data_IF_360402696380
#
_entry.id   IF_360402696380
#
_cell.length_a   1.000
_cell.length_b   1.000
_cell.length_c   1.000
_cell.angle_alpha   90.00
_cell.angle_beta   90.00
_cell.angle_gamma   90.00
#
_symmetry.space_group_name_H-M   'P 1'
#
loop_
_entity.id
_entity.type
_entity.pdbx_description
1 polymer ?
#
# COMPACT_ATOMS: atom_id res chain seq x y z
N UNK A 1 4.06 -5.09 -21.38
CA UNK A 1 2.75 -4.80 -20.80
C UNK A 1 2.53 -6.02 -19.17
N UNK A 2 3.22 -5.10 -18.29
CA UNK A 2 3.94 -5.65 -17.08
C UNK A 2 2.44 -5.36 -16.46
N UNK A 3 1.65 -6.15 -16.06
CA UNK A 3 0.48 -6.81 -15.05
C UNK A 3 0.79 -6.60 -13.89
N UNK A 4 1.03 -5.43 -13.22
CA UNK A 4 1.19 -4.90 -11.87
C UNK A 4 0.92 -6.45 -10.88
N UNK A 5 1.99 -7.27 -10.34
CA UNK A 5 2.02 -8.25 -9.26
C UNK A 5 1.51 -7.71 -7.82
N UNK A 6 0.37 -7.37 -7.40
CA UNK A 6 0.04 -7.08 -6.25
C UNK A 6 1.05 -8.16 -5.42
N UNK A 7 1.72 -6.96 -5.03
CA UNK A 7 3.29 -8.09 -4.00
C UNK A 7 1.97 -7.73 -2.63
N UNK A 8 2.27 -8.81 -2.06
CA UNK A 8 1.11 -9.03 -0.46
C UNK A 8 2.08 -8.01 -0.02
N UNK A 9 1.70 -6.89 0.88
CA UNK A 9 1.57 -6.38 1.91
C UNK A 9 2.81 -7.00 2.54
N UNK A 10 4.24 -6.47 3.57
CA UNK A 10 5.01 -7.17 4.09
C UNK A 10 4.99 -7.52 5.51
N UNK A 11 4.39 -9.19 5.68
CA UNK A 11 4.33 -9.94 6.60
C UNK A 11 5.01 -9.10 8.24
N UNK A 12 3.64 -8.55 9.43
CA UNK A 12 4.60 -7.58 9.90
C UNK A 12 5.46 -8.34 10.60
N UNK A 13 6.67 -7.15 10.56
CA UNK A 13 7.48 -7.43 11.81
C UNK A 13 7.31 -8.16 13.22
N UNK A 14 8.32 -8.66 13.68
CA UNK A 14 8.01 -9.36 15.14
C UNK A 14 8.75 -8.04 15.75
N UNK A 15 8.56 -7.05 16.12
CA UNK A 15 9.02 -6.31 16.42
C UNK A 15 8.30 -5.15 17.59
N UNK A 16 7.68 -5.65 18.68
CA UNK A 16 7.38 -4.87 19.80
C UNK A 16 8.52 -4.27 20.61
N UNK A 17 8.15 -2.63 20.64
CA UNK A 17 9.26 -1.85 21.24
C UNK A 17 9.10 -1.93 22.74
N UNK A 18 9.85 -2.34 23.75
CA UNK A 18 9.13 -2.61 25.14
C UNK A 18 8.94 -1.20 25.71
N UNK A 19 7.56 -1.06 26.26
CA UNK A 19 7.39 -0.11 26.83
C UNK A 19 8.04 -0.39 28.45
N UNK A 20 8.25 0.78 29.55
CA UNK A 20 8.88 0.90 30.73
C UNK A 20 7.97 -0.04 31.68
N UNK A 21 7.43 -0.76 31.71
CA UNK A 21 6.99 -2.21 32.40
C UNK A 21 5.35 -2.77 31.54
N UNK A 22 6.05 -4.10 31.16
CA UNK A 22 5.25 -5.00 30.90
C UNK A 22 5.74 -5.79 30.24
N UNK A 23 6.27 -7.09 30.53
CA UNK A 23 6.81 -8.29 29.49
C UNK A 23 6.15 -8.33 28.30
N UNK A 24 6.64 -9.01 26.96
CA UNK A 24 6.13 -9.29 26.09
C UNK A 24 4.73 -10.24 26.22
N UNK A 25 4.06 -9.11 25.59
CA UNK A 25 2.22 -9.90 25.57
C UNK A 25 2.53 -11.01 25.07
N UNK A 26 3.08 -12.16 25.16
CA UNK A 26 2.58 -13.47 24.38
C UNK A 26 1.07 -13.25 23.52
N UNK A 27 0.82 -12.44 22.53
CA UNK A 27 -0.55 -13.09 22.05
C UNK A 27 -0.56 -13.93 21.00
N UNK A 28 -0.16 -15.14 21.86
CA UNK A 28 -0.48 -16.17 21.27
C UNK A 28 -1.96 -16.82 20.85
N UNK A 29 -2.81 -16.68 19.92
CA UNK A 29 -4.14 -16.92 19.86
C UNK A 29 -4.53 -18.24 20.93
N UNK A 30 -5.09 -18.32 21.78
CA UNK A 30 -5.25 -19.65 22.63
C UNK A 30 -6.03 -20.81 22.00
N UNK A 31 -6.35 -20.60 20.33
CA UNK A 31 -6.76 -21.99 19.36
C UNK A 31 -6.48 -21.34 18.07
N UNK A 32 -6.30 -22.66 17.15
CA UNK A 32 -6.05 -22.33 15.83
C UNK A 32 -4.72 -22.28 15.27
N UNK A 33 -4.28 -21.76 14.32
CA UNK A 33 -3.16 -22.35 13.51
C UNK A 33 -2.44 -21.29 14.12
N UNK A 34 -1.28 -21.36 14.65
CA UNK A 34 -0.05 -20.70 14.79
C UNK A 34 0.88 -20.51 14.35
N UNK A 35 1.43 -19.66 13.32
CA UNK A 35 2.11 -19.50 11.93
C UNK A 35 3.76 -19.20 12.97
N UNK A 36 4.78 -20.35 12.57
CA UNK A 36 5.92 -19.90 12.38
C UNK A 36 6.15 -19.60 10.81
N UNK A 37 6.24 -18.47 11.24
CA UNK A 37 7.05 -17.81 9.16
C UNK A 37 8.59 -17.30 9.16
N UNK A 38 9.44 -18.45 8.03
CA UNK A 38 10.75 -18.21 8.01
C UNK A 38 10.50 -17.86 6.54
N UNK A 39 11.48 -16.42 6.44
CA UNK A 39 11.53 -15.66 4.99
C UNK A 39 12.15 -16.67 4.22
N UNK A 40 11.06 -17.17 3.00
CA UNK A 40 11.77 -17.32 1.81
C UNK A 40 12.40 -16.62 0.73
N UNK A 41 13.47 -16.78 0.29
CA UNK A 41 14.51 -15.89 -0.29
C UNK A 41 14.31 -16.21 -1.59
N UNK A 42 13.83 -17.54 -1.96
CA UNK A 42 13.99 -18.35 -3.44
C UNK A 42 13.33 -19.72 -3.62
N UNK A 43 12.79 -19.87 -4.67
CA UNK A 43 12.22 -21.29 -4.63
C UNK A 43 10.71 -21.55 -4.43
N UNK A 44 10.03 -20.20 -4.45
CA UNK A 44 8.74 -20.22 -3.77
C UNK A 44 7.68 -19.54 -4.87
N UNK A 45 6.57 -19.49 -4.58
CA UNK A 45 5.18 -19.50 -5.92
C UNK A 45 4.60 -18.54 -4.75
N UNK A 46 4.15 -17.28 -5.29
CA UNK A 46 3.10 -16.59 -4.60
C UNK A 46 1.95 -17.63 -4.86
N UNK A 47 1.13 -17.45 -4.14
CA UNK A 47 -0.56 -17.78 -4.55
C UNK A 47 -1.30 -16.95 -3.31
N UNK A 48 -2.17 -16.06 -4.85
CA UNK A 48 -3.13 -15.47 -4.22
C UNK A 48 -4.00 -16.17 -3.39
N UNK A 49 -4.91 -16.23 -2.03
CA UNK A 49 -5.88 -16.38 -1.34
C UNK A 49 -7.32 -16.42 -1.85
N UNK A 50 -7.51 -15.83 -3.12
CA UNK A 50 -8.96 -15.90 -3.61
C UNK A 50 -8.70 -17.88 -4.44
N UNK A 51 -7.29 -18.48 -4.58
CA UNK A 51 -7.46 -19.66 -5.01
C UNK A 51 -7.00 -20.77 -3.86
N UNK A 52 -6.57 -20.23 -2.33
CA UNK A 52 -5.79 -20.76 -1.80
C UNK A 52 -7.03 -20.90 -0.53
N UNK A 53 -8.30 -20.01 -0.96
CA UNK A 53 -10.01 -20.12 -0.13
C UNK A 53 -10.66 -20.73 -0.98
N UNK A 54 -10.61 -20.76 -1.72
CA UNK A 54 -11.75 -21.16 -2.80
C UNK A 54 -12.71 -21.98 -2.56
N UNK A 55 -14.20 -21.41 -2.48
CA UNK A 55 -15.10 -22.55 -1.54
C UNK A 55 -15.44 -23.38 -2.70
N UNK A 56 -15.84 -22.79 -4.19
CA UNK A 56 -16.25 -24.17 -4.94
C UNK A 56 -15.27 -24.94 -5.94
N UNK A 57 -13.82 -24.82 -5.10
CA UNK A 57 -13.42 -25.45 -6.19
C UNK A 57 -12.66 -26.47 -4.83
N UNK A 58 -12.01 -27.68 -5.01
CA UNK A 58 -11.82 -29.19 -4.33
C UNK A 58 -10.42 -28.90 -4.14
N UNK A 59 -10.35 -29.22 -3.10
CA UNK A 59 -8.51 -29.03 -2.71
C UNK A 59 -7.98 -29.61 -3.34
N UNK A 60 -8.07 -30.97 -4.28
CA UNK A 60 -7.18 -31.50 -5.65
C UNK A 60 -7.58 -30.18 -6.23
N UNK A 61 -7.93 -29.58 -7.03
CA UNK A 61 -7.75 -28.46 -7.92
C UNK A 61 -6.88 -27.35 -7.33
N UNK A 62 -7.26 -27.02 -6.21
CA UNK A 62 -6.35 -26.08 -5.64
C UNK A 62 -4.81 -26.21 -5.30
N UNK A 63 -4.71 -27.45 -4.86
CA UNK A 63 -3.13 -28.12 -5.11
C UNK A 63 -2.64 -28.59 -6.74
N UNK A 64 -3.65 -28.55 -7.62
CA UNK A 64 -3.22 -28.78 -9.01
C UNK A 64 -3.14 -27.79 -9.29
N UNK A 65 -3.30 -26.41 -9.19
CA UNK A 65 -3.43 -25.06 -9.51
C UNK A 65 -2.36 -24.47 -8.47
N UNK A 66 -2.17 -24.78 -7.17
CA UNK A 66 -0.54 -24.56 -6.88
C UNK A 66 0.71 -24.82 -7.76
N UNK A 67 0.43 -26.34 -8.14
CA UNK A 67 1.64 -27.12 -8.43
C UNK A 67 1.91 -26.40 -9.53
N UNK A 68 0.66 -26.12 -10.49
CA UNK A 68 0.83 -25.57 -12.05
C UNK A 68 1.48 -24.52 -11.76
N UNK A 69 0.79 -23.50 -10.96
CA UNK A 69 1.63 -22.12 -11.08
C UNK A 69 3.33 -21.90 -10.47
N UNK A 70 3.14 -23.14 -9.83
CA UNK A 70 5.03 -23.39 -9.29
C UNK A 70 6.04 -23.84 -10.24
N UNK A 71 5.27 -24.38 -11.93
CA UNK A 71 6.15 -24.95 -13.35
C UNK A 71 6.50 -23.86 -13.61
N UNK A 72 7.56 -24.15 -14.83
CA UNK A 72 8.78 -23.21 -15.24
C UNK A 72 7.58 -23.28 -16.53
N UNK A 73 7.24 -22.16 -17.61
CA UNK A 73 7.17 -21.73 -18.65
C UNK A 73 7.33 -23.11 -19.45
N UNK A 74 5.99 -24.03 -20.04
CA UNK A 74 6.18 -25.52 -21.22
C UNK A 74 6.45 -26.22 -20.31
N UNK A 75 6.54 -25.85 -18.83
CA UNK A 75 6.18 -27.85 -18.40
C UNK A 75 5.00 -28.44 -18.78
N UNK A 76 4.56 -29.69 -19.05
CA UNK A 76 3.98 -30.94 -19.35
C UNK A 76 2.85 -31.32 -17.88
N UNK A 77 1.58 -30.05 -18.66
CA UNK A 77 0.72 -30.07 -17.51
C UNK A 77 -0.66 -31.17 -17.97
N UNK A 78 -0.24 -32.41 -18.35
CA UNK A 78 -1.62 -33.40 -18.59
C UNK A 78 -1.69 -34.73 -17.66
N UNK A 79 -2.84 -35.16 -17.94
CA UNK A 79 -3.45 -36.13 -16.82
C UNK A 79 -2.30 -37.02 -16.41
N UNK A 80 -1.69 -37.55 -17.62
CA UNK A 80 -0.75 -39.31 -17.20
C UNK A 80 0.37 -38.47 -16.58
N UNK A 81 0.71 -37.12 -16.55
CA UNK A 81 1.86 -36.49 -16.29
C UNK A 81 2.19 -36.33 -14.64
N UNK A 82 0.51 -35.65 -14.25
CA UNK A 82 0.02 -35.45 -13.34
C UNK A 82 -0.10 -36.95 -12.36
N UNK A 83 -0.70 -38.02 -12.88
CA UNK A 83 -1.22 -38.92 -11.96
C UNK A 83 0.45 -39.55 -11.58
N UNK A 84 1.26 -39.51 -12.71
CA UNK A 84 2.66 -40.16 -12.64
C UNK A 84 3.69 -39.57 -11.23
N UNK A 85 2.90 -38.14 -10.94
CA UNK A 85 3.56 -37.18 -9.63
C UNK A 85 2.64 -37.36 -8.46
N UNK A 86 1.51 -37.36 -8.32
CA UNK A 86 0.32 -37.32 -7.23
C UNK A 86 -0.22 -38.36 -7.08
N UNK A 87 -0.61 -39.01 -5.73
CA UNK A 87 -1.51 -40.38 -5.43
C UNK A 87 -2.67 -40.03 -5.88
N UNK A 88 -3.50 -39.93 -6.69
CA UNK A 88 -4.65 -39.25 -7.07
C UNK A 88 -4.98 -39.76 -8.55
N UNK A 89 -6.18 -40.69 -8.54
CA UNK A 89 -6.84 -40.92 -9.88
C UNK A 89 -7.12 -40.00 -11.30
N UNK A 90 -6.55 -41.01 -11.95
CA UNK A 90 -6.88 -40.10 -13.49
C UNK A 90 -7.99 -39.11 -13.28
N UNK A 91 -9.24 -39.67 -12.90
CA UNK A 91 -10.62 -39.26 -13.32
C UNK A 91 -10.34 -37.95 -11.75
N UNK A 92 -10.14 -37.96 -10.81
CA UNK A 92 -10.12 -36.95 -10.28
C UNK A 92 -9.00 -36.02 -10.40
N UNK A 93 -7.69 -35.88 -10.96
CA UNK A 93 -7.18 -35.08 -11.76
C UNK A 93 -7.84 -34.80 -12.98
N UNK A 94 -8.64 -35.14 -13.58
CA UNK A 94 -9.43 -34.58 -15.08
C UNK A 94 -10.39 -34.03 -14.61
N UNK A 95 -11.15 -34.34 -13.26
CA UNK A 95 -12.60 -33.34 -12.87
C UNK A 95 -11.77 -32.20 -12.14
N UNK A 96 -10.86 -32.22 -11.29
CA UNK A 96 -10.13 -31.01 -10.83
C UNK A 96 -9.75 -30.10 -11.99
N UNK A 97 -9.22 -30.40 -12.91
CA UNK A 97 -8.58 -29.38 -14.39
C UNK A 97 -10.04 -29.29 -14.88
N UNK A 98 -11.19 -30.05 -15.20
CA UNK A 98 -12.02 -29.27 -15.10
C UNK A 98 -12.53 -27.92 -14.80
N UNK A 99 -13.13 -28.35 -13.23
CA UNK A 99 -13.13 -27.41 -12.14
C UNK A 99 -12.15 -26.00 -12.24
N UNK A 100 -10.78 -26.23 -12.52
CA UNK A 100 -9.79 -25.01 -13.10
C UNK A 100 -10.34 -24.22 -14.32
N UNK A 101 -10.59 -25.26 -14.92
CA UNK A 101 -10.96 -24.51 -15.98
C UNK A 101 -12.22 -23.77 -16.57
N UNK A 102 -13.44 -24.14 -15.55
CA UNK A 102 -14.83 -23.47 -15.38
C UNK A 102 -15.07 -22.47 -14.35
N UNK A 103 -13.96 -22.37 -13.33
CA UNK A 103 -13.37 -21.28 -12.86
C UNK A 103 -12.51 -19.97 -13.19
N UNK A 104 -11.70 -20.65 -14.67
CA UNK A 104 -11.25 -19.65 -15.12
C UNK A 104 -9.92 -19.70 -14.88
N UNK A 105 -9.04 -20.10 -13.83
CA UNK A 105 -7.77 -20.44 -13.63
C UNK A 105 -7.03 -21.35 -14.67
N UNK A 106 -7.63 -22.11 -15.73
CA UNK A 106 -7.42 -22.83 -16.63
C UNK A 106 -7.90 -22.34 -18.13
N UNK A 107 -7.27 -22.65 -19.01
CA UNK A 107 -7.24 -22.56 -20.27
C UNK A 107 -6.44 -23.34 -21.40
N UNK A 108 -7.39 -24.73 -21.95
CA UNK A 108 -6.61 -25.49 -22.86
C UNK A 108 -6.98 -24.82 -24.14
N UNK A 109 -6.26 -25.20 -25.22
CA UNK A 109 -6.80 -24.47 -26.66
C UNK A 109 -5.95 -25.64 -27.42
N UNK A 110 -6.39 -26.13 -28.29
CA UNK A 110 -5.25 -26.85 -29.40
C UNK A 110 -5.12 -25.74 -30.74
N UNK A 111 -3.61 -25.53 -30.61
CA UNK A 111 -3.09 -24.47 -31.25
C UNK A 111 -2.36 -25.56 -32.40
N UNK A 112 -2.74 -25.59 -33.28
CA UNK A 112 -1.72 -25.63 -35.02
C UNK A 112 -0.91 -24.94 -35.22
N UNK A 113 0.23 -25.34 -34.90
CA UNK A 113 1.37 -24.88 -35.26
C UNK A 113 1.77 -24.72 -36.56
N UNK A 114 2.17 -23.81 -37.41
CA UNK A 114 2.89 -23.67 -38.59
C UNK A 114 3.17 -24.54 -39.22
N UNK A 115 3.87 -25.64 -38.83
CA UNK A 115 4.45 -26.87 -38.94
C UNK A 115 3.24 -28.35 -39.11
N UNK A 116 2.05 -27.88 -38.79
CA UNK A 116 0.93 -28.50 -39.13
C UNK A 116 0.82 -29.46 -38.23
N UNK A 117 1.55 -29.58 -36.87
CA UNK A 117 1.36 -30.36 -35.97
C UNK A 117 0.45 -29.33 -34.84
N UNK A 118 -0.40 -30.09 -34.11
CA UNK A 118 -1.46 -29.96 -33.03
C UNK A 118 -0.92 -30.19 -32.43
N UNK A 119 -0.58 -28.92 -31.25
CA UNK A 119 -0.19 -28.90 -30.13
C UNK A 119 -1.14 -28.54 -28.84
N UNK A 120 -1.52 -29.20 -27.80
CA UNK A 120 -2.10 -28.51 -26.55
C UNK A 120 -1.85 -27.72 -25.86
N UNK A 121 -1.85 -26.27 -25.37
CA UNK A 121 -1.65 -25.21 -25.05
C UNK A 121 -2.16 -24.82 -24.25
N UNK A 122 -1.80 -24.67 -22.85
CA UNK A 122 -2.44 -25.03 -21.19
C UNK A 122 -1.98 -23.48 -21.23
N UNK A 123 -2.73 -22.64 -20.88
CA UNK A 123 -2.64 -21.42 -20.03
C UNK A 123 -3.13 -21.48 -18.91
N UNK A 124 -2.27 -21.20 -17.27
CA UNK A 124 -2.97 -20.76 -16.86
C UNK A 124 -2.93 -19.40 -15.87
N UNK A 125 -3.82 -18.93 -15.08
CA UNK A 125 -4.14 -17.59 -15.04
C UNK A 125 -4.14 -17.26 -13.47
N UNK A 126 -3.65 -16.74 -12.63
CA UNK A 126 -2.96 -16.44 -11.72
C UNK A 126 -4.45 -15.64 -10.38
N UNK A 127 -4.90 -15.08 -11.91
CA UNK A 127 -5.97 -14.48 -10.87
C UNK A 127 -7.34 -14.53 -11.88
N UNK A 128 -8.52 -15.00 -12.28
CA UNK A 128 -9.59 -15.05 -12.80
C UNK A 128 -10.31 -13.20 -13.38
N UNK A 129 -10.64 -13.42 -14.45
CA UNK A 129 -10.99 -12.05 -14.89
C UNK A 129 -10.29 -10.77 -14.80
N UNK A 130 -8.68 -11.08 -15.05
CA UNK A 130 -8.02 -9.95 -14.94
C UNK A 130 -7.59 -9.66 -16.55
N UNK A 131 -8.14 -10.58 -17.35
CA UNK A 131 -7.88 -10.01 -18.88
C UNK A 131 -9.16 -10.29 -19.40
N UNK A 132 -9.25 -9.41 -20.23
CA UNK A 132 -10.34 -8.96 -21.18
C UNK A 132 -10.14 -9.89 -22.23
N UNK A 133 -11.38 -10.77 -22.51
CA UNK A 133 -10.57 -12.35 -23.06
C UNK A 133 -11.35 -11.81 -24.19
N UNK A 134 -11.58 -10.93 -24.94
CA UNK A 134 -11.77 -10.34 -26.40
C UNK A 134 -10.36 -9.52 -27.15
N UNK A 135 -8.99 -10.38 -26.47
CA UNK A 135 -7.82 -9.65 -27.52
C UNK A 135 -7.20 -11.29 -27.05
N UNK A 136 -7.98 -12.56 -27.03
CA UNK A 136 -6.90 -13.72 -27.48
C UNK A 136 -7.75 -13.91 -28.81
N UNK A 137 -6.75 -14.32 -30.07
CA UNK A 137 -7.21 -14.42 -31.26
C UNK A 137 -7.94 -15.76 -31.40
N UNK A 138 -9.28 -15.60 -31.51
CA UNK A 138 -9.78 -17.01 -31.66
C UNK A 138 -9.47 -17.45 -33.06
N UNK A 139 -8.77 -18.76 -33.46
CA UNK A 139 -8.94 -19.01 -34.91
C UNK A 139 -9.88 -19.53 -35.21
N UNK A 140 -10.57 -18.94 -36.33
CA UNK A 140 -11.92 -19.24 -37.07
C UNK A 140 -11.86 -20.43 -38.01
N UNK A 141 -13.02 -21.48 -37.71
CA UNK A 141 -13.03 -22.26 -38.26
C UNK A 141 -13.37 -21.55 -39.75
N UNK A 142 -12.89 -22.24 -40.92
CA UNK A 142 -13.22 -21.78 -41.87
C UNK A 142 -14.21 -22.52 -42.56
N UNK A 143 -15.20 -22.69 -43.49
CA UNK A 143 -16.69 -23.06 -43.71
C UNK A 143 -16.64 -24.33 -44.49
N UNK A 144 -17.47 -24.69 -45.08
CA UNK A 144 -18.00 -25.70 -45.40
C UNK A 144 -18.63 -25.24 -46.70
N UNK A 145 -18.67 -25.19 -47.84
CA UNK A 145 -19.68 -24.54 -49.06
C UNK A 145 -21.09 -24.88 -48.96
N UNK A 146 -21.98 -23.83 -49.96
CA UNK A 146 -23.55 -24.40 -49.75
C UNK A 146 -24.70 -25.16 -50.77
N UNK A 147 -25.34 -24.65 -50.60
CA UNK A 147 -26.40 -23.63 -51.16
C UNK A 147 -27.23 -23.37 -50.53
N UNK A 148 -28.53 -22.39 -50.42
CA UNK A 148 -29.23 -21.85 -51.49
C UNK A 148 -29.83 -20.61 -50.90
N UNK A 149 -30.38 -19.57 -52.14
CA UNK A 149 -30.66 -18.60 -51.81
C UNK A 149 -32.27 -18.03 -51.86
N UNK A 150 -32.15 -16.99 -50.78
CA UNK A 150 -33.53 -15.89 -50.69
C UNK A 150 -32.86 -14.79 -50.36
N UNK A 151 -33.42 -13.71 -51.10
CA UNK A 151 -33.69 -12.00 -51.39
C UNK A 151 -33.56 -11.61 -49.63
N UNK A 152 -33.23 -10.10 -49.47
CA UNK A 152 -33.08 -9.58 -48.51
C UNK A 152 -34.35 -8.31 -47.77
N UNK A 153 -34.76 -8.99 -46.61
CA UNK A 153 -35.73 -7.91 -45.97
C UNK A 153 -34.42 -6.45 -44.98
N UNK A 154 -34.62 -5.09 -45.31
CA UNK A 154 -33.94 -4.57 -44.96
C UNK A 154 -33.56 -4.54 -43.41
N UNK A 155 -32.30 -4.21 -42.67
CA UNK A 155 -31.60 -4.30 -41.06
C UNK A 155 -32.19 -2.60 -41.28
N UNK A 156 -32.96 -2.38 -40.02
CA UNK A 156 -32.75 -0.75 -39.41
C UNK A 156 -30.99 -0.72 -39.09
N UNK A 157 -30.81 0.68 -38.90
CA UNK A 157 -30.35 0.93 -38.34
C UNK A 157 -29.96 0.33 -36.63
N UNK A 158 -28.99 0.14 -35.65
CA UNK A 158 -29.22 0.05 -34.25
C UNK A 158 -28.75 1.95 -34.17
N UNK A 159 -29.00 2.09 -33.13
CA UNK A 159 -29.08 3.39 -32.31
C UNK A 159 -27.38 3.13 -31.50
N UNK A 160 -26.95 4.52 -31.61
CA UNK A 160 -26.31 4.82 -30.91
C UNK A 160 -25.63 4.21 -29.56
N UNK A 161 -24.82 3.62 -29.33
CA UNK A 161 -25.19 3.07 -27.33
C UNK A 161 -24.47 4.18 -27.05
N UNK A 162 -24.69 4.23 -25.51
CA UNK A 162 -24.32 5.40 -25.04
C UNK A 162 -22.66 5.48 -24.42
N UNK A 163 -21.75 6.53 -24.69
CA UNK A 163 -20.40 6.43 -24.39
C UNK A 163 -20.23 5.99 -23.19
N UNK A 164 -19.37 5.44 -22.59
CA UNK A 164 -18.59 5.30 -21.89
C UNK A 164 -18.48 6.53 -20.52
N UNK A 165 -19.38 6.05 -19.07
CA UNK A 165 -19.08 7.18 -18.52
C UNK A 165 -17.75 7.83 -18.11
N UNK A 166 -17.22 8.44 -17.09
CA UNK A 166 -16.24 9.00 -17.38
C UNK A 166 -15.51 8.33 -16.04
N UNK A 167 -14.20 7.61 -16.28
CA UNK A 167 -13.99 6.90 -14.96
C UNK A 167 -13.49 8.02 -13.87
N UNK A 168 -14.18 7.25 -12.68
CA UNK A 168 -13.75 8.59 -11.60
C UNK A 168 -12.44 8.57 -11.38
N UNK A 169 -12.09 9.90 -11.58
CA UNK A 169 -10.65 10.34 -10.53
C UNK A 169 -10.27 9.70 -9.80
N UNK A 170 -8.95 8.80 -9.72
CA UNK A 170 -8.46 8.17 -9.10
C UNK A 170 -8.24 9.16 -8.26
N UNK A 171 -7.81 9.25 -6.21
CA UNK A 171 -8.14 10.09 -5.51
C UNK A 171 -6.29 10.74 -5.70
N UNK A 172 -6.12 11.51 -5.51
CA UNK A 172 -4.77 12.19 -5.82
C UNK A 172 -4.05 11.41 -4.39
N UNK A 173 -2.52 11.07 -4.95
CA UNK A 173 -1.67 10.23 -3.59
C UNK A 173 -1.84 12.00 -2.36
N UNK A 174 -1.86 11.26 -1.14
CA UNK A 174 -1.62 11.45 0.02
C UNK A 174 -0.48 12.53 -0.11
N UNK A 175 -0.86 14.08 0.69
CA UNK A 175 0.00 15.28 0.50
C UNK A 175 1.15 14.74 1.40
N UNK A 176 2.34 15.23 0.79
CA UNK A 176 3.40 15.29 0.86
C UNK A 176 3.82 16.03 2.84
N UNK A 177 4.58 15.70 3.77
CA UNK A 177 4.73 16.08 4.78
C UNK A 177 5.01 17.94 4.40
N UNK A 178 4.34 18.94 4.99
CA UNK A 178 4.53 20.19 4.99
C UNK A 178 5.14 20.80 6.13
N UNK A 179 6.00 21.57 6.36
CA UNK A 179 6.14 22.16 6.91
C UNK A 179 5.51 23.02 8.05
N UNK A 180 5.84 23.14 9.14
CA UNK A 180 4.68 23.85 9.70
C UNK A 180 4.93 25.59 9.73
N UNK A 181 5.87 25.99 9.28
CA UNK A 181 6.37 27.40 9.29
C UNK A 181 6.56 27.38 7.90
N UNK A 182 6.31 28.60 6.57
CA UNK A 182 6.64 28.87 5.70
C UNK A 182 7.74 29.58 5.41
N UNK A 183 8.92 29.06 5.93
CA UNK A 183 10.17 29.29 5.61
C UNK A 183 10.05 29.16 4.14
N UNK A 184 9.96 29.95 3.01
CA UNK A 184 10.61 30.40 1.83
C UNK A 184 11.95 29.83 1.57
N UNK A 185 13.08 30.52 2.36
CA UNK A 185 14.38 29.44 2.28
C UNK A 185 14.61 28.41 2.49
N UNK A 186 13.77 27.32 3.00
CA UNK A 186 13.66 26.07 3.61
C UNK A 186 13.45 25.62 2.09
N UNK A 187 12.23 25.96 1.54
CA UNK A 187 12.11 25.56 0.36
C UNK A 187 12.84 25.86 -0.79
N UNK A 188 13.64 27.17 -0.94
CA UNK A 188 14.43 26.81 -2.12
C UNK A 188 15.54 26.32 -2.31
N UNK A 189 15.98 26.15 -0.55
CA UNK A 189 17.33 25.09 0.03
C UNK A 189 17.08 23.79 -0.78
N UNK A 190 15.88 22.96 -0.49
CA UNK A 190 15.35 21.90 -0.08
C UNK A 190 15.07 21.45 -2.18
N UNK A 191 14.58 22.45 -2.81
CA UNK A 191 14.62 22.63 -3.96
C UNK A 191 16.29 22.08 -5.11
N UNK A 192 17.10 22.98 -4.19
CA UNK A 192 18.64 23.10 -4.96
C UNK A 192 18.71 21.68 -4.65
N UNK A 193 18.80 20.91 -3.51
CA UNK A 193 19.32 19.79 -2.76
C UNK A 193 19.22 18.98 -3.15
N UNK A 194 17.56 18.61 -3.96
CA UNK A 194 17.19 17.75 -4.95
C UNK A 194 17.49 17.55 -6.25
N UNK A 195 17.51 19.23 -6.85
CA UNK A 195 18.51 19.40 -8.08
C UNK A 195 20.10 19.15 -8.64
N UNK A 196 20.58 18.63 -6.91
CA UNK A 196 22.34 18.46 -6.52
C UNK A 196 21.77 16.72 -6.60
N UNK A 197 21.12 16.07 -6.44
CA UNK A 197 20.67 14.65 -5.97
C UNK A 197 21.58 14.16 -7.71
N UNK A 198 21.47 14.06 -8.91
CA UNK A 198 22.07 13.64 -9.81
C UNK A 198 23.56 13.55 -9.98
N UNK A 199 24.58 14.56 -9.10
CA UNK A 199 25.61 14.71 -9.17
C UNK A 199 26.28 13.28 -8.66
N UNK A 200 25.36 13.05 -7.63
CA UNK A 200 25.62 11.94 -6.52
C UNK A 200 25.41 10.46 -7.18
N UNK A 201 24.05 10.76 -7.51
CA UNK A 201 23.52 9.05 -8.33
C UNK A 201 23.00 9.78 -9.53
N UNK A 202 23.79 8.96 -10.48
CA UNK A 202 23.21 9.56 -12.10
C UNK A 202 22.00 9.15 -12.22
N UNK A 203 21.77 8.18 -11.62
CA UNK A 203 20.37 7.55 -11.64
C UNK A 203 19.03 7.87 -11.09
N UNK A 204 19.52 9.10 -10.24
CA UNK A 204 17.84 10.08 -9.42
C UNK A 204 18.03 11.35 -10.30
N UNK A 205 17.88 11.28 -12.01
CA UNK A 205 17.02 12.10 -12.48
C UNK A 205 16.09 12.54 -12.75
N UNK A 206 15.80 13.70 -11.86
CA UNK A 206 14.55 13.85 -11.32
C UNK A 206 13.81 14.91 -12.52
N UNK A 207 12.30 15.02 -13.29
CA UNK A 207 11.99 15.90 -13.99
C UNK A 207 11.81 17.75 -12.72
N UNK A 208 10.95 18.67 -13.33
CA UNK A 208 11.69 19.48 -12.58
C UNK A 208 10.08 19.97 -11.86
N UNK A 209 9.33 19.29 -12.33
CA UNK A 209 7.70 18.79 -11.82
C UNK A 209 7.78 17.97 -10.53
N UNK A 210 8.77 16.64 -10.90
CA UNK A 210 9.15 15.87 -9.93
C UNK A 210 10.08 16.61 -8.41
N UNK A 211 10.78 17.75 -8.88
CA UNK A 211 11.37 18.44 -7.77
C UNK A 211 10.42 19.66 -7.07
N UNK A 212 9.65 19.98 -7.43
CA UNK A 212 8.61 20.76 -7.11
C UNK A 212 7.52 20.05 -6.02
N UNK A 213 6.82 18.90 -6.46
CA UNK A 213 6.39 17.77 -5.83
C UNK A 213 6.90 17.77 -4.39
N UNK A 214 8.56 17.05 -4.41
CA UNK A 214 9.22 16.40 -3.43
C UNK A 214 9.41 17.55 -2.48
N UNK A 215 9.73 18.83 -2.85
CA UNK A 215 10.42 20.00 -2.52
C UNK A 215 9.36 20.30 -0.87
N UNK A 216 8.26 20.11 -0.33
CA UNK A 216 8.15 20.43 0.13
C UNK A 216 8.46 19.34 1.65
N UNK A 217 8.09 18.14 1.52
CA UNK A 217 8.77 16.90 2.20
C UNK A 217 10.77 17.10 2.74
N UNK A 218 10.96 17.59 1.72
CA UNK A 218 12.52 17.79 2.21
C UNK A 218 12.50 19.07 2.77
N UNK A 219 11.61 20.06 2.92
CA UNK A 219 11.46 20.92 3.65
C UNK A 219 11.63 20.75 5.13
N UNK A 220 10.69 19.83 5.36
CA UNK A 220 9.72 19.38 6.36
C UNK A 220 11.16 18.63 7.33
N UNK A 221 12.23 18.04 6.52
CA UNK A 221 13.68 17.47 6.80
C UNK A 221 14.51 18.60 7.88
N UNK A 222 14.54 19.68 6.74
CA UNK A 222 15.40 20.82 7.28
C UNK A 222 14.71 21.72 8.33
N UNK A 223 13.32 21.62 8.43
CA UNK A 223 12.55 21.85 9.60
C UNK A 223 12.81 21.56 10.63
N UNK A 224 13.12 19.94 10.66
CA UNK A 224 13.70 18.97 11.70
C UNK A 224 15.31 19.08 12.01
N UNK A 225 15.93 19.70 12.12
CA UNK A 225 17.27 19.83 11.61
C UNK A 225 17.99 19.03 11.38
N UNK A 226 17.29 18.52 10.29
CA UNK A 226 18.54 17.33 9.31
C UNK A 226 19.32 18.33 8.50
N UNK A 227 20.53 17.61 8.71
CA UNK A 227 22.06 17.86 8.08
C UNK A 227 21.56 18.02 6.44
N UNK A 228 21.95 18.56 5.12
CA UNK A 228 22.00 18.47 4.45
C UNK A 228 22.70 17.27 3.56
N UNK A 229 23.94 17.18 4.02
CA UNK A 229 24.72 15.67 4.16
C UNK A 229 23.78 14.33 4.76
N UNK A 230 23.13 14.61 5.66
CA UNK A 230 22.28 13.41 6.02
C UNK A 230 21.10 12.98 5.35
N UNK A 231 20.39 14.20 5.01
CA UNK A 231 19.35 14.17 3.99
C UNK A 231 19.61 13.05 2.06
N UNK A 232 21.07 13.53 2.19
CA UNK A 232 21.35 13.26 0.60
C UNK A 232 21.66 12.18 0.72
N UNK A 233 22.91 11.10 1.68
CA UNK A 233 22.63 9.73 2.21
C UNK A 233 22.05 8.82 2.51
N UNK A 234 20.52 9.40 3.25
CA UNK A 234 19.40 8.84 3.84
C UNK A 234 18.51 9.11 2.29
N UNK A 235 18.67 9.70 1.56
CA UNK A 235 18.21 9.17 0.09
C UNK A 235 18.57 8.88 -1.27
N UNK A 236 20.21 8.32 -0.98
CA UNK A 236 20.54 7.84 -1.80
C UNK A 236 21.65 6.53 -1.55
N UNK A 237 21.10 6.15 -0.14
CA UNK A 237 21.59 4.84 0.07
C UNK A 237 20.96 3.79 -0.37
N UNK A 238 21.66 2.66 -0.61
CA UNK A 238 20.51 1.62 -1.02
C UNK A 238 19.56 1.57 -2.04
N UNK A 239 20.35 1.93 -3.26
CA UNK A 239 19.59 2.16 -4.28
C UNK A 239 19.34 0.94 -5.11
N UNK A 240 17.82 0.55 -5.50
CA UNK A 240 17.38 -0.78 -6.07
C UNK A 240 18.07 -0.65 -7.45
N UNK A 241 18.69 -1.81 -7.78
CA UNK A 241 18.56 -1.74 -9.37
C UNK A 241 18.13 -2.88 -10.07
N UNK A 242 17.39 -2.66 -11.21
CA UNK A 242 17.12 -1.10 -11.70
C UNK A 242 16.18 -0.01 -11.14
N UNK A 243 16.67 0.86 -11.43
CA UNK A 243 16.16 1.87 -11.02
C UNK A 243 14.62 2.09 -12.27
N UNK A 244 13.19 2.19 -11.97
CA UNK A 244 12.47 2.26 -13.21
C UNK A 244 11.68 3.84 -12.76
N UNK A 245 11.44 4.25 -11.58
CA UNK A 245 10.69 5.21 -10.60
C UNK A 245 11.51 6.36 -9.51
N UNK A 246 12.44 6.97 -9.73
CA UNK A 246 13.34 7.27 -8.81
C UNK A 246 12.18 8.55 -8.20
N UNK A 247 11.38 9.53 -8.52
CA UNK A 247 10.46 9.87 -7.78
C UNK A 247 9.76 9.29 -6.82
N UNK A 248 9.56 8.75 -7.19
CA UNK A 248 8.30 7.48 -6.38
C UNK A 248 9.22 7.08 -5.03
N UNK A 249 10.61 6.86 -5.48
CA UNK A 249 11.49 6.18 -4.27
C UNK A 249 11.65 7.17 -3.33
N UNK A 250 11.97 8.95 -4.05
CA UNK A 250 12.42 9.56 -3.01
C UNK A 250 11.12 10.29 -2.25
N UNK A 251 9.53 10.06 -2.93
CA UNK A 251 8.43 10.36 -2.06
C UNK A 251 8.66 9.44 -0.61
N UNK A 252 8.47 8.21 -0.88
CA UNK A 252 8.67 6.86 0.16
C UNK A 252 9.82 7.08 0.97
N UNK A 253 11.16 7.42 0.62
CA UNK A 253 12.30 7.59 1.55
C UNK A 253 11.84 8.52 2.08
N UNK A 254 11.24 9.61 2.15
CA UNK A 254 11.57 11.30 2.74
C UNK A 254 10.10 10.68 3.64
N UNK A 255 9.00 10.37 3.06
CA UNK A 255 7.70 10.11 4.06
C UNK A 255 7.93 8.91 4.88
N UNK A 256 9.20 7.73 4.62
CA UNK A 256 8.84 7.03 5.92
C UNK A 256 10.44 7.20 6.65
N UNK A 257 11.30 7.83 6.32
CA UNK A 257 12.49 8.07 6.72
C UNK A 257 12.74 9.27 7.62
N UNK A 258 11.61 10.26 7.46
CA UNK A 258 11.34 11.46 7.88
C UNK A 258 11.60 11.48 9.44
N UNK A 259 12.71 12.24 9.64
CA UNK A 259 13.35 12.34 11.24
C UNK A 259 11.97 12.75 12.48
N UNK A 260 12.28 12.13 13.49
CA UNK A 260 10.80 12.55 14.87
C UNK A 260 11.23 14.03 14.74
N UNK A 261 10.07 15.06 15.16
CA UNK A 261 10.33 16.18 15.26
C UNK A 261 11.16 15.92 16.66
N UNK A 262 12.39 17.26 16.55
CA UNK A 262 13.06 17.31 18.05
C UNK A 262 11.78 18.34 19.14
N UNK A 263 11.77 17.69 20.34
CA UNK A 263 11.23 18.18 21.14
C UNK A 263 11.27 20.11 20.99
N UNK A 264 10.06 20.85 20.62
CA UNK A 264 10.74 22.00 20.38
C UNK A 264 11.25 23.01 21.62
N UNK A 265 11.89 23.82 21.66
CA UNK A 265 12.05 24.90 22.78
C UNK A 265 10.66 25.25 23.79
N UNK A 266 9.75 25.39 22.81
CA UNK A 266 8.71 25.64 23.34
C UNK A 266 8.07 24.21 23.99
N UNK A 267 8.55 22.89 23.73
CA UNK A 267 8.24 22.05 25.30
C UNK A 267 9.41 22.64 26.23
N UNK A 268 10.44 22.63 26.04
CA UNK A 268 11.16 23.12 27.37
C UNK A 268 10.66 24.30 28.24
N UNK A 269 9.81 25.16 27.78
CA UNK A 269 8.73 26.07 28.25
C UNK A 269 7.80 24.86 28.97
N UNK A 270 7.67 24.33 30.02
CA UNK A 270 7.68 23.46 30.88
C UNK A 270 5.26 24.46 30.68
N UNK A 271 4.92 24.21 31.16
CA UNK A 271 3.09 24.65 30.83
C UNK A 271 3.79 25.34 32.37
N UNK A 272 3.50 26.85 32.05
CA UNK A 272 3.80 27.94 33.17
C UNK A 272 2.65 27.46 33.45
N UNK A 273 2.83 26.82 34.66
CA UNK A 273 1.45 26.70 35.68
C UNK A 273 1.05 28.16 36.75
N UNK A 274 0.07 29.25 36.14
CA UNK A 274 -0.18 30.35 35.83
C UNK A 274 0.19 30.15 37.36
N UNK A 275 1.29 30.91 38.00
CA UNK A 275 1.64 31.08 39.70
C UNK A 275 -0.03 31.91 40.01
N UNK A 276 -0.87 31.65 40.32
CA UNK A 276 -2.04 32.76 40.70
C UNK A 276 -1.16 33.25 41.67
N UNK A 277 -0.54 34.92 41.43
CA UNK A 277 -0.36 35.71 42.68
C UNK A 277 -1.68 36.48 42.74
N UNK A 278 -1.98 35.75 44.11
CA UNK A 278 -2.95 36.33 44.94
C UNK A 278 -2.66 38.04 45.38
N UNK A 279 -3.22 38.89 45.21
CA UNK A 279 -2.60 40.67 45.45
C UNK A 279 -2.37 40.31 46.76
N UNK A 280 -1.76 41.59 47.16
CA UNK A 280 -1.66 42.12 48.69
C UNK A 280 -2.54 43.22 48.44
N UNK A 281 -3.25 43.42 49.63
CA UNK A 281 -4.48 44.64 49.40
C UNK A 281 -4.97 45.40 50.76
N UNK A 282 -5.23 46.09 51.00
CA UNK A 282 -5.48 46.39 52.63
C UNK A 282 -6.89 46.79 52.42
N UNK A 283 -7.43 46.23 53.68
CA UNK A 283 -8.65 46.34 54.57
C UNK A 283 -8.90 47.89 54.43
N UNK A 284 -10.19 48.09 54.30
CA UNK A 284 -10.58 49.21 53.70
C UNK A 284 -11.16 49.91 55.54
N UNK A 285 -11.46 48.95 56.24
CA UNK A 285 -12.23 49.21 57.95
C UNK A 285 -10.88 49.30 58.95
N UNK A 286 -9.99 48.19 58.91
CA UNK A 286 -8.82 48.20 59.34
C UNK A 286 -7.54 48.30 58.98
N UNK A 287 -7.61 48.88 57.72
CA UNK A 287 -6.04 48.78 57.13
C UNK A 287 -5.43 48.31 57.22
N UNK A 288 -5.59 46.41 57.66
CA UNK A 288 -4.77 45.53 57.63
C UNK A 288 -4.45 44.62 56.47
N UNK A 289 -3.29 44.72 56.03
CA UNK A 289 -2.72 43.76 54.95
C UNK A 289 -3.67 42.03 54.43
N UNK A 290 -4.06 41.95 53.72
CA UNK A 290 -4.19 40.61 53.58
C UNK A 290 -4.27 40.44 51.53
N UNK A 291 -4.14 38.84 51.58
CA UNK A 291 -3.50 38.52 50.26
C UNK A 291 -5.68 38.16 50.04
N UNK A 292 -6.41 38.57 48.93
CA UNK A 292 -7.52 37.98 48.25
C UNK A 292 -7.67 37.91 46.66
N UNK A 293 -8.30 37.06 46.35
CA UNK A 293 -8.55 37.31 44.52
C UNK A 293 -9.18 38.45 44.29
N UNK A 294 -10.14 38.84 45.08
CA UNK A 294 -11.30 40.53 44.95
C UNK A 294 -11.21 41.56 45.87
N UNK A 295 -11.39 42.68 45.53
CA UNK A 295 -11.17 43.59 46.75
C UNK A 295 -12.54 43.27 47.80
N UNK A 296 -12.03 43.66 48.87
CA UNK A 296 -13.05 43.38 50.10
C UNK A 296 -12.61 43.89 51.45
N UNK A 297 -12.88 42.89 52.55
CA UNK A 297 -12.83 43.59 53.97
C UNK A 297 -11.67 41.92 54.29
N UNK A 298 -10.87 42.21 55.49
CA UNK A 298 -10.18 41.42 55.55
C UNK A 298 -11.53 40.22 56.72
N UNK A 299 -10.56 39.09 56.79
CA UNK A 299 -11.20 37.76 57.73
C UNK A 299 -12.36 38.35 58.70
N UNK A 300 -11.63 39.04 59.84
CA UNK A 300 -12.15 39.08 61.04
C UNK A 300 -13.50 40.70 60.59
N UNK A 301 -12.75 41.54 59.79
CA UNK A 301 -13.92 42.53 59.20
C UNK A 301 -15.06 42.33 58.47
N UNK A 302 -15.29 40.97 57.91
CA UNK A 302 -16.41 40.17 57.19
C UNK A 302 -16.75 39.49 58.33
N UNK A 303 -16.55 38.85 59.56
CA UNK A 303 -17.06 38.05 59.62
C UNK A 303 -17.66 39.22 60.99
N UNK A 304 -17.39 39.93 61.12
CA UNK A 304 -17.87 41.15 62.35
C UNK A 304 -19.33 41.65 61.58
N UNK A 305 -19.06 41.74 60.28
CA UNK A 305 -20.18 42.32 59.44
C UNK A 305 -20.91 41.49 59.36
N UNK A 306 -20.97 40.50 59.65
CA UNK A 306 -21.81 38.87 59.24
C UNK A 306 -22.28 39.00 60.49
N UNK A 307 -21.84 39.17 61.72
CA UNK A 307 -22.45 39.22 62.85
C UNK A 307 -23.25 39.94 63.04
N UNK A 308 -22.86 41.30 62.23
CA UNK A 308 -24.26 42.52 62.49
C UNK A 308 -25.46 42.42 61.76
N UNK A 309 -25.67 41.60 60.52
CA UNK A 309 -26.53 41.54 59.53
C UNK A 309 -27.44 40.09 60.29
#
# INVERSE_FOLDING_TARGET
MDTPQITAPPCARPGGSPGPNGGPRDVTPTSGVIHVNTRHVSGFTVIGNHLAQHHELSLVAIGLAAHIQSLPAGAKVGIKVLTDRFPESEARIAAALRELEAKGYLHRSRVRLPEGRVVTRTISYNQPGSIDVSKTPAPRPRPAAPPQAAPPEPVQPPAPAPAPAPTVPSAPPPPLPQPHAPAEGLHRTAATLLADLRRHAPELTLSESDIRALTPGVATWLERDARPDTIRHALTADLPVPLKHPAKLLRHRITTRLPAPLPGTAELTAPRRKVVVVPLQNCETCERAFRATEPGHCRDCRTDLLKAA
#
